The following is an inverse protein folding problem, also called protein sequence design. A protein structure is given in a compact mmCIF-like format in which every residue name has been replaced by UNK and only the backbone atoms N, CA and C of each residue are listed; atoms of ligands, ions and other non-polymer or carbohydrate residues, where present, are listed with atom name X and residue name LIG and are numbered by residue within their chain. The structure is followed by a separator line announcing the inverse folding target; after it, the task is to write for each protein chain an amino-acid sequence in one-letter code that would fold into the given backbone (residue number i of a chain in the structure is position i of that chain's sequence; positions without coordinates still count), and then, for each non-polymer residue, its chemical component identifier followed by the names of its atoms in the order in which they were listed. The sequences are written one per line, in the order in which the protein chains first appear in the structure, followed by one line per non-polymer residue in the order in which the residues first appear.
data_IF_848041179479
#
_entry.id   IF_848041179479
#
_cell.length_a   1.000
_cell.length_b   1.000
_cell.length_c   1.000
_cell.angle_alpha   90.00
_cell.angle_beta   90.00
_cell.angle_gamma   90.00
#
_symmetry.space_group_name_H-M   'P 1'
#
loop_
_entity.id
_entity.type
_entity.pdbx_description
1 polymer ?
#
# COMPACT_ATOMS: atom_id res chain seq x y z
N UNK A 1 -24.39 -42.70 -6.71
CA UNK A 1 -24.24 -41.66 -5.81
C UNK A 1 -23.84 -41.04 -6.73
N UNK A 2 -24.53 -39.57 -6.46
CA UNK A 2 -23.40 -38.53 -6.99
C UNK A 2 -23.30 -37.73 -5.85
N UNK A 3 -21.73 -37.84 -5.71
CA UNK A 3 -21.14 -36.39 -4.66
C UNK A 3 -20.96 -34.99 -5.29
N UNK A 4 -22.12 -34.38 -5.28
CA UNK A 4 -22.16 -32.87 -4.72
C UNK A 4 -20.57 -32.41 -4.33
N UNK A 5 -19.63 -32.23 -4.25
CA UNK A 5 -18.78 -31.44 -3.95
C UNK A 5 -18.95 -30.12 -3.91
N UNK A 6 -19.34 -29.41 -2.83
CA UNK A 6 -19.89 -28.05 -2.75
C UNK A 6 -18.62 -27.34 -2.03
N UNK A 7 -18.18 -26.39 -3.71
CA UNK A 7 -16.72 -25.46 -3.54
C UNK A 7 -17.58 -24.39 -2.54
N UNK A 8 -17.36 -24.41 -1.19
CA UNK A 8 -17.38 -23.42 -0.29
C UNK A 8 -16.39 -22.29 -1.37
N UNK A 9 -17.00 -21.21 -1.91
CA UNK A 9 -16.08 -20.26 -2.78
C UNK A 9 -16.03 -19.04 -0.86
N UNK A 10 -15.01 -19.57 -0.87
CA UNK A 10 -14.09 -18.48 0.78
C UNK A 10 -14.19 -17.32 -0.27
N UNK A 11 -14.81 -16.35 0.18
CA UNK A 11 -14.56 -14.88 -0.53
C UNK A 11 -13.12 -14.73 0.13
N UNK A 12 -12.08 -14.27 -0.54
CA UNK A 12 -10.54 -14.23 -0.19
C UNK A 12 -10.37 -12.92 0.68
N UNK A 13 -11.46 -11.95 1.03
CA UNK A 13 -11.17 -11.07 1.89
C UNK A 13 -12.80 -10.95 2.41
N UNK A 14 -12.77 -12.24 3.86
CA UNK A 14 -13.99 -11.77 4.61
C UNK A 14 -13.62 -10.99 5.67
N UNK A 15 -14.14 -9.68 5.89
CA UNK A 15 -14.14 -8.72 7.16
C UNK A 15 -12.49 -9.14 7.77
N UNK A 16 -11.62 -8.01 7.25
CA UNK A 16 -10.37 -7.49 7.68
C UNK A 16 -9.44 -6.32 6.99
N UNK A 17 -9.88 -5.68 5.78
CA UNK A 17 -9.69 -5.06 5.06
C UNK A 17 -8.87 -3.41 5.75
N UNK A 18 -7.56 -3.19 5.96
CA UNK A 18 -6.68 -2.46 6.28
C UNK A 18 -7.13 -0.98 5.42
N UNK A 19 -7.22 0.15 5.91
CA UNK A 19 -6.87 1.16 5.20
C UNK A 19 -5.21 1.42 5.65
N UNK A 20 -4.29 2.03 4.89
CA UNK A 20 -2.93 2.20 5.46
C UNK A 20 -2.63 3.66 4.69
N UNK A 21 -2.47 4.68 5.51
CA UNK A 21 -2.08 5.91 5.03
C UNK A 21 -0.37 6.07 5.26
N UNK A 22 0.65 5.99 4.68
CA UNK A 22 2.01 6.97 4.62
C UNK A 22 1.69 7.98 4.91
N UNK A 23 2.45 8.76 6.05
CA UNK A 23 2.51 10.09 6.11
C UNK A 23 4.26 10.27 5.95
N UNK A 24 4.55 10.64 5.19
CA UNK A 24 6.48 11.21 5.33
C UNK A 24 6.73 12.18 5.62
N UNK A 25 7.60 12.38 6.33
CA UNK A 25 8.49 13.35 6.53
C UNK A 25 9.18 13.82 5.08
N UNK A 26 9.14 15.11 4.91
CA UNK A 26 9.72 15.55 3.70
C UNK A 26 10.31 16.55 4.10
N UNK A 27 10.63 17.49 5.45
CA UNK A 27 10.71 18.62 6.01
C UNK A 27 12.43 18.41 5.91
N UNK A 28 12.80 19.91 5.93
CA UNK A 28 14.53 20.41 5.31
C UNK A 28 15.75 19.69 6.79
N UNK A 29 15.21 18.80 7.88
CA UNK A 29 16.05 18.11 8.87
C UNK A 29 15.98 16.69 8.36
N UNK A 30 15.05 15.95 7.44
CA UNK A 30 15.28 14.97 6.57
C UNK A 30 16.26 15.36 5.70
N UNK A 31 17.54 14.19 5.78
CA UNK A 31 18.18 14.42 4.55
C UNK A 31 17.46 13.20 3.72
N UNK A 32 17.85 13.91 2.15
CA UNK A 32 17.36 13.10 0.83
C UNK A 32 17.39 11.25 0.75
N UNK A 33 18.69 11.10 1.55
CA UNK A 33 18.64 10.03 1.84
C UNK A 33 17.75 8.92 2.48
N UNK A 34 17.66 9.74 3.55
CA UNK A 34 16.33 9.15 4.77
C UNK A 34 14.66 9.11 3.95
N UNK A 35 14.64 10.49 3.26
CA UNK A 35 13.41 10.16 2.32
C UNK A 35 13.31 9.06 1.50
N UNK A 36 14.26 9.13 0.63
CA UNK A 36 14.38 7.80 -0.26
C UNK A 36 14.14 6.14 0.31
N UNK A 37 15.04 6.06 1.79
CA UNK A 37 14.69 4.59 2.34
C UNK A 37 13.18 4.80 2.93
N UNK A 38 12.58 5.48 3.25
CA UNK A 38 11.22 6.07 3.69
C UNK A 38 9.86 5.65 3.01
N UNK A 39 10.60 6.08 1.10
CA UNK A 39 9.49 5.72 0.34
C UNK A 39 9.92 4.04 -0.11
N UNK A 40 11.43 3.65 -0.13
CA UNK A 40 11.68 2.48 -0.30
C UNK A 40 10.93 1.68 0.83
N UNK A 41 11.22 1.45 1.86
CA UNK A 41 10.48 1.21 3.00
C UNK A 41 8.77 0.93 3.02
N UNK A 42 8.12 1.90 2.70
CA UNK A 42 6.92 1.80 2.14
C UNK A 42 6.27 0.97 1.01
N UNK A 43 6.98 0.75 0.09
CA UNK A 43 6.97 0.31 -1.21
C UNK A 43 7.00 -1.11 -0.91
N UNK A 44 8.15 -1.91 -0.35
CA UNK A 44 8.78 -3.11 0.17
C UNK A 44 7.66 -3.39 1.62
N UNK A 45 6.96 -2.54 2.07
CA UNK A 45 5.54 -2.68 3.16
C UNK A 45 4.69 -3.30 2.45
N UNK A 46 3.79 -2.65 1.48
CA UNK A 46 2.80 -3.14 0.96
C UNK A 46 3.18 -4.22 -0.04
N UNK A 47 4.09 -4.62 -0.60
CA UNK A 47 4.77 -5.49 -1.54
C UNK A 47 4.55 -7.04 -0.40
N UNK A 48 4.95 -7.14 0.58
CA UNK A 48 4.90 -7.85 1.75
C UNK A 48 3.32 -7.96 2.03
N UNK A 49 2.41 -6.90 2.41
CA UNK A 49 1.21 -7.28 2.38
C UNK A 49 0.47 -8.03 1.17
N UNK A 50 0.72 -7.44 0.27
CA UNK A 50 0.33 -7.59 -1.27
C UNK A 50 0.94 -9.68 -1.58
N UNK A 51 2.28 -9.77 -0.94
CA UNK A 51 2.55 -11.50 -1.20
C UNK A 51 1.75 -12.21 -0.32
N UNK A 52 1.37 -11.84 1.33
CA UNK A 52 0.37 -12.05 2.03
C UNK A 52 -1.28 -12.28 1.60
N UNK A 53 -1.57 -11.62 0.33
CA UNK A 53 -2.86 -11.81 -0.25
C UNK A 53 -3.81 -10.87 1.09
N UNK A 54 -3.05 -9.97 1.65
CA UNK A 54 -3.71 -9.20 2.76
C UNK A 54 -4.62 -8.22 1.69
N UNK A 55 -5.64 -8.65 2.21
CA UNK A 55 -6.53 -7.15 1.23
C UNK A 55 -6.20 -5.88 2.42
N UNK A 56 -5.93 -4.92 1.43
CA UNK A 56 -5.63 -3.51 1.82
C UNK A 56 -6.03 -2.30 0.95
N UNK A 57 -5.81 -1.04 1.15
CA UNK A 57 -6.02 -0.03 0.04
C UNK A 57 -4.95 0.94 0.86
N UNK A 58 -4.54 1.63 0.31
CA UNK A 58 -2.68 2.70 0.30
C UNK A 58 -3.27 4.20 -0.05
N UNK A 59 -2.79 4.75 0.67
CA UNK A 59 -2.54 6.05 0.44
C UNK A 59 -1.21 6.68 1.01
N UNK A 60 -0.92 7.71 0.37
CA UNK A 60 0.63 7.97 0.67
C UNK A 60 0.42 9.43 0.45
N UNK A 61 0.50 10.57 1.72
CA UNK A 61 1.20 11.85 1.44
C UNK A 61 2.76 12.32 2.04
N UNK A 62 3.32 12.94 1.40
CA UNK A 62 4.30 13.71 1.63
C UNK A 62 4.07 15.23 2.37
N UNK A 63 4.64 15.24 4.00
CA UNK A 63 4.78 16.57 4.60
C UNK A 63 5.97 17.29 4.79
N UNK A 64 5.76 18.73 4.45
CA UNK A 64 6.87 20.01 5.24
C UNK A 64 6.00 20.82 5.54
N UNK A 65 6.34 21.77 4.70
CA UNK A 65 5.47 23.10 5.14
C UNK A 65 3.80 22.74 5.30
N UNK A 66 3.64 21.73 4.05
CA UNK A 66 2.24 21.12 4.17
C UNK A 66 2.14 20.42 3.39
N UNK A 67 0.79 19.08 3.27
CA UNK A 67 0.58 17.88 2.80
C UNK A 67 0.60 18.37 1.38
N UNK A 68 1.14 17.15 0.58
CA UNK A 68 1.39 16.69 -0.72
C UNK A 68 0.76 15.43 -0.85
N UNK A 69 -0.66 15.35 -0.97
CA UNK A 69 -0.90 13.69 -1.88
C UNK A 69 0.04 13.49 -2.86
N UNK A 70 0.49 12.41 -2.64
CA UNK A 70 1.30 11.45 -3.99
C UNK A 70 0.12 10.45 -4.37
N UNK A 71 -0.78 9.92 -3.96
CA UNK A 71 -1.82 8.91 -4.18
C UNK A 71 -2.95 8.57 -3.31
N UNK A 72 -4.23 8.85 -3.60
CA UNK A 72 -5.15 8.36 -2.66
C UNK A 72 -5.79 6.75 -2.89
N UNK A 73 -6.74 6.09 -1.60
CA UNK A 73 -7.36 4.79 -1.68
C UNK A 73 -7.82 4.31 -3.19
N UNK A 74 -8.40 5.30 -4.19
CA UNK A 74 -9.02 4.87 -5.40
C UNK A 74 -8.23 4.77 -6.11
N UNK A 75 -6.78 5.15 -6.35
CA UNK A 75 -5.84 5.17 -7.36
C UNK A 75 -5.52 3.47 -7.57
N UNK A 76 -5.20 3.52 -6.40
CA UNK A 76 -4.67 1.50 -6.84
C UNK A 76 -5.14 0.51 -5.34
N UNK A 77 -5.50 -0.95 -6.40
CA UNK A 77 -5.67 -1.41 -5.12
C UNK A 77 -4.77 -2.66 -4.92
N UNK A 78 -5.23 -3.14 -4.40
CA UNK A 78 -4.42 -4.46 -3.59
C UNK A 78 -3.65 -5.45 -4.69
N UNK A 79 -4.39 -5.69 -5.33
CA UNK A 79 -4.25 -6.42 -6.81
C UNK A 79 -3.40 -5.70 -7.96
N UNK A 80 -3.05 -4.41 -7.87
CA UNK A 80 -2.36 -3.30 -8.69
C UNK A 80 -1.80 -2.47 -8.17
N UNK A 81 -0.59 -2.89 -7.67
CA UNK A 81 0.30 -2.00 -6.94
C UNK A 81 1.39 -1.12 -7.86
N UNK A 82 1.64 -1.67 -8.56
CA UNK A 82 3.27 -1.59 -9.24
C UNK A 82 2.91 0.24 -9.77
N UNK A 83 1.92 0.94 -9.77
CA UNK A 83 2.37 2.50 -9.61
C UNK A 83 2.01 3.28 -7.93
N UNK A 84 1.31 2.38 -7.21
CA UNK A 84 1.60 2.71 -5.82
C UNK A 84 3.24 2.80 -5.12
N UNK A 85 4.14 1.68 -5.84
CA UNK A 85 5.12 1.41 -5.85
C UNK A 85 6.16 2.57 -6.43
N UNK A 86 6.24 2.52 -7.44
CA UNK A 86 6.85 3.08 -8.68
C UNK A 86 7.29 4.37 -8.22
N UNK A 87 5.33 5.05 -7.56
CA UNK A 87 5.44 6.53 -7.14
C UNK A 87 6.34 6.59 -5.91
N UNK A 88 5.97 5.77 -4.78
CA UNK A 88 7.16 5.32 -3.54
C UNK A 88 8.33 5.34 -3.61
N UNK A 89 8.90 4.37 -4.82
CA UNK A 89 10.19 4.54 -5.06
C UNK A 89 11.09 5.57 -5.48
N UNK A 90 10.28 6.80 -6.27
CA UNK A 90 10.70 8.29 -6.62
C UNK A 90 10.88 8.79 -5.67
N UNK A 91 10.46 8.97 -4.40
CA UNK A 91 10.71 9.91 -3.40
C UNK A 91 11.72 10.22 -3.04
#
# INVERSE_FOLDING_TARGET
TTTTTTTTTTNPCPVGSADIVFVIDSSGSVPTRSLRSAGLFASLFLQGLADQSVCFRAAAIIFSTGPRLMFDFSQFSAGNLSGAREILESL
#
